data_IF_019222719616
#
_entry.id   IF_019222719616
#
_cell.length_a   1.000
_cell.length_b   1.000
_cell.length_c   1.000
_cell.angle_alpha   90.00
_cell.angle_beta   90.00
_cell.angle_gamma   90.00
#
_symmetry.space_group_name_H-M   'P 1'
#
loop_
_entity.id
_entity.type
_entity.pdbx_description
1 polymer ?
#
# COMPACT_ATOMS: atom_id res chain seq x y z
N UNK A 1 0.60 22.83 16.11
CA UNK A 1 1.03 22.45 14.72
C UNK A 1 2.27 21.26 15.28
N UNK A 2 1.41 19.98 15.03
CA UNK A 2 2.24 18.92 15.68
C UNK A 2 3.14 18.20 14.26
N UNK A 3 4.71 18.44 14.40
CA UNK A 3 5.48 17.70 13.73
C UNK A 3 5.49 16.27 13.92
N UNK A 4 4.95 15.07 12.89
CA UNK A 4 5.07 14.05 13.13
C UNK A 4 6.80 13.83 12.81
N UNK A 5 7.83 13.18 13.47
CA UNK A 5 8.47 12.56 13.14
C UNK A 5 7.87 10.90 12.44
N UNK A 6 8.69 10.88 11.82
CA UNK A 6 8.57 9.66 10.79
C UNK A 6 10.23 8.83 10.43
N UNK A 7 10.97 8.19 11.20
CA UNK A 7 12.01 7.34 10.52
C UNK A 7 11.80 6.16 9.79
N UNK A 8 12.35 6.38 8.71
CA UNK A 8 12.45 5.65 7.47
C UNK A 8 13.85 4.96 7.24
N UNK A 9 14.75 4.22 8.51
CA UNK A 9 16.16 3.87 8.40
C UNK A 9 15.59 2.08 6.81
N UNK A 10 16.63 1.73 6.46
CA UNK A 10 16.79 1.04 5.42
C UNK A 10 16.67 -0.20 6.19
N UNK A 11 15.75 -1.27 5.71
CA UNK A 11 15.38 -2.25 6.38
C UNK A 11 15.67 -3.21 5.78
N UNK A 12 17.23 -4.07 6.05
CA UNK A 12 17.06 -5.16 5.39
C UNK A 12 16.82 -6.39 5.93
N UNK A 13 15.53 -6.45 6.75
CA UNK A 13 14.63 -7.02 7.22
C UNK A 13 13.50 -7.55 7.13
N UNK A 14 12.46 -8.14 7.22
CA UNK A 14 11.10 -8.49 6.96
C UNK A 14 10.22 -7.43 7.71
N UNK A 15 9.55 -7.18 6.98
CA UNK A 15 8.05 -6.00 7.58
C UNK A 15 7.73 -6.81 9.29
N UNK A 16 7.51 -6.10 10.07
CA UNK A 16 7.21 -6.53 11.71
C UNK A 16 5.70 -7.30 11.24
N UNK A 17 5.42 -7.98 11.88
CA UNK A 17 4.04 -8.86 11.82
C UNK A 17 3.34 -7.62 12.02
N UNK A 18 3.02 -6.99 13.25
CA UNK A 18 1.94 -6.25 13.77
C UNK A 18 1.93 -5.03 12.59
N UNK A 19 3.04 -4.65 11.83
CA UNK A 19 2.89 -3.75 10.86
C UNK A 19 2.25 -3.95 9.39
N UNK A 20 2.84 -5.23 9.06
CA UNK A 20 2.13 -5.78 7.87
C UNK A 20 1.16 -5.95 8.24
N UNK A 21 0.18 -6.48 9.19
CA UNK A 21 -1.07 -6.57 9.46
C UNK A 21 -1.78 -5.07 9.22
N UNK A 22 -1.23 -4.23 9.39
CA UNK A 22 -1.73 -2.58 9.08
C UNK A 22 -1.72 -2.34 7.96
N UNK A 23 -0.59 -2.82 6.90
CA UNK A 23 -0.07 -2.97 5.20
C UNK A 23 -1.76 -3.45 4.72
N UNK A 24 -1.89 -4.64 5.15
CA UNK A 24 -2.78 -5.80 4.75
C UNK A 24 -4.23 -4.64 4.63
N UNK A 25 -4.69 -4.02 5.70
CA UNK A 25 -5.80 -3.35 6.43
C UNK A 25 -5.88 -1.79 5.32
N UNK A 26 -5.10 -1.52 5.36
CA UNK A 26 -4.67 -0.34 4.00
C UNK A 26 -5.17 -0.80 3.22
N UNK A 27 -4.60 -1.69 1.84
CA UNK A 27 -4.50 -2.23 1.01
C UNK A 27 -5.94 -2.76 0.86
N UNK A 28 -6.32 -3.37 1.52
CA UNK A 28 -8.14 -3.73 1.72
C UNK A 28 -8.57 -2.32 1.64
N UNK A 29 -8.57 -1.57 2.31
CA UNK A 29 -9.53 -0.37 1.97
C UNK A 29 -9.27 0.78 0.66
N UNK A 30 -8.40 0.26 0.23
CA UNK A 30 -7.50 1.35 -1.21
C UNK A 30 -8.30 0.87 -2.40
N UNK A 31 -8.39 -0.99 -1.74
CA UNK A 31 -8.78 -1.81 -3.24
C UNK A 31 -10.43 -1.49 -2.88
N UNK A 32 -11.18 -1.23 -1.52
CA UNK A 32 -12.15 -1.48 -1.46
C UNK A 32 -12.62 0.07 -2.13
N UNK A 33 -12.21 0.83 -2.20
CA UNK A 33 -12.38 2.44 -2.28
C UNK A 33 -12.12 2.29 -4.24
N UNK A 34 -11.60 1.77 -4.63
CA UNK A 34 -11.47 1.61 -6.09
C UNK A 34 -12.79 0.91 -6.73
N UNK A 35 -12.80 0.15 -6.16
CA UNK A 35 -13.91 -1.74 -6.50
C UNK A 35 -15.12 -0.29 -6.78
N UNK A 36 -15.21 -0.02 -5.21
CA UNK A 36 -16.64 1.09 -5.11
C UNK A 36 -16.89 2.14 -6.09
N UNK A 37 -16.27 2.73 -6.58
CA UNK A 37 -16.06 3.88 -7.59
C UNK A 37 -15.98 3.33 -8.38
N UNK A 38 -15.28 2.30 -9.29
CA UNK A 38 -14.45 2.24 -10.62
C UNK A 38 -15.36 0.48 -11.09
N UNK A 39 -15.02 0.17 -10.07
CA UNK A 39 -15.26 -1.71 -10.32
C UNK A 39 -14.43 -2.34 -10.14
N UNK A 40 -14.48 -3.84 -10.31
CA UNK A 40 -14.01 -4.71 -10.03
C UNK A 40 -12.91 -4.86 -11.35
N UNK A 41 -12.86 -4.79 -12.50
CA UNK A 41 -12.55 -4.86 -13.31
C UNK A 41 -11.39 -3.78 -13.68
N UNK A 42 -11.53 -2.61 -13.33
CA UNK A 42 -10.48 -0.99 -12.89
C UNK A 42 -9.79 -1.86 -12.00
N UNK A 43 -9.97 -2.57 -10.67
CA UNK A 43 -8.78 -2.93 -9.87
C UNK A 43 -7.90 -3.57 -10.55
N UNK A 44 -8.22 -4.80 -11.30
CA UNK A 44 -7.57 -5.92 -12.18
C UNK A 44 -6.69 -5.36 -13.06
N UNK A 45 -6.86 -3.79 -13.76
CA UNK A 45 -6.83 -3.53 -14.55
C UNK A 45 -5.54 -2.45 -14.38
N UNK A 46 -5.74 -2.03 -12.53
CA UNK A 46 -4.41 -1.31 -12.33
C UNK A 46 -3.48 -2.21 -11.34
N UNK A 47 -3.94 -3.19 -11.15
CA UNK A 47 -2.77 -4.40 -10.32
C UNK A 47 -2.17 -5.12 -11.61
N UNK A 48 -2.82 -4.85 -12.70
CA UNK A 48 -1.74 -5.26 -14.23
C UNK A 48 -0.40 -4.40 -14.22
N UNK A 49 -0.98 -3.13 -14.38
CA UNK A 49 -0.14 -2.46 -14.53
C UNK A 49 1.27 -2.65 -13.46
N UNK A 50 2.50 -2.55 -14.10
CA UNK A 50 3.80 -2.77 -12.99
C UNK A 50 3.79 -1.22 -12.56
N UNK A 51 3.42 -0.20 -12.85
CA UNK A 51 4.12 0.95 -12.45
C UNK A 51 2.92 1.73 -11.54
N UNK A 52 2.03 1.31 -12.03
CA UNK A 52 0.59 1.51 -10.50
C UNK A 52 0.77 0.35 -9.64
N UNK A 53 1.11 -0.83 -9.67
CA UNK A 53 1.37 -1.80 -8.54
C UNK A 53 2.27 -1.44 -7.66
N UNK A 54 4.08 -0.85 -8.39
CA UNK A 54 4.83 -0.35 -7.83
C UNK A 54 4.42 0.73 -6.96
N UNK A 55 3.90 1.86 -7.54
CA UNK A 55 3.26 2.95 -6.95
C UNK A 55 2.03 2.37 -5.52
N UNK A 56 1.39 1.41 -6.01
CA UNK A 56 0.75 0.90 -4.46
C UNK A 56 1.10 -0.03 -3.62
N UNK A 57 2.18 -0.76 -4.44
CA UNK A 57 3.18 -0.95 -3.04
C UNK A 57 3.91 0.34 -2.27
N UNK A 58 4.29 1.27 -2.68
CA UNK A 58 5.22 2.57 -2.19
C UNK A 58 4.08 3.21 -1.11
N UNK A 59 2.94 2.94 -1.43
CA UNK A 59 1.71 4.13 -0.49
C UNK A 59 1.64 2.85 0.43
N UNK A 60 1.80 1.48 0.31
CA UNK A 60 1.59 0.53 1.58
C UNK A 60 2.64 0.68 2.65
N UNK A 61 3.93 0.82 2.29
CA UNK A 61 5.37 0.63 2.76
C UNK A 61 6.15 -0.20 2.29
N UNK A 62 5.87 -0.74 0.93
CA UNK A 62 6.89 -1.19 1.02
C UNK A 62 7.20 -0.43 -0.24
N UNK A 63 8.70 -0.21 -0.43
CA UNK A 63 9.49 0.36 -0.82
C UNK A 63 10.97 -1.27 -1.15
N UNK A 64 10.74 -1.07 -2.32
CA UNK A 64 12.01 -2.46 -2.89
C UNK A 64 13.56 -1.25 -3.43
#
# INVERSE_FOLDING_TARGET
MHKGFADLPLHYGRAPRWLFNRMVKLAGAISEAIILEYGTATLLEKISDPFWFQAFGCVLGFDW
#
